data_IF_334215112350
#
_entry.id   IF_334215112350
#
_cell.length_a   1.000
_cell.length_b   1.000
_cell.length_c   1.000
_cell.angle_alpha   90.00
_cell.angle_beta   90.00
_cell.angle_gamma   90.00
#
_symmetry.space_group_name_H-M   'P 1'
#
loop_
_entity.id
_entity.type
_entity.pdbx_description
1 polymer ?
#
# COMPACT_ATOMS: atom_id res chain seq x y z
N UNK A 1 11.96 2.61 14.96
CA UNK A 1 10.59 2.82 14.74
C UNK A 1 10.77 3.17 13.77
N UNK A 2 10.30 2.79 12.32
CA UNK A 2 10.45 3.86 10.84
C UNK A 2 8.99 4.60 11.61
N UNK A 3 8.95 6.12 11.48
CA UNK A 3 8.00 6.74 11.76
C UNK A 3 7.60 7.01 10.03
N UNK A 4 6.52 6.94 10.48
CA UNK A 4 5.29 7.54 9.45
C UNK A 4 5.77 8.74 9.01
N UNK A 5 6.29 8.68 7.61
CA UNK A 5 6.36 10.24 7.06
C UNK A 5 4.51 11.22 7.27
N UNK A 6 5.36 12.77 6.68
CA UNK A 6 4.20 13.50 7.26
C UNK A 6 3.18 13.59 6.80
N UNK A 7 3.09 13.17 5.53
CA UNK A 7 1.84 12.17 4.74
C UNK A 7 1.05 11.35 5.23
N UNK A 8 1.61 10.20 5.95
CA UNK A 8 1.15 9.20 6.39
C UNK A 8 0.75 9.54 7.66
N UNK A 9 1.18 10.38 8.29
CA UNK A 9 0.59 10.90 9.87
C UNK A 9 -0.15 12.03 9.49
N UNK A 10 -0.50 12.45 8.10
CA UNK A 10 -1.76 13.43 7.92
C UNK A 10 -3.12 12.39 7.47
N UNK A 11 -2.45 11.08 6.91
CA UNK A 11 -3.70 10.32 6.53
C UNK A 11 -4.35 9.43 7.92
N UNK A 12 -3.20 9.02 8.45
CA UNK A 12 -3.56 8.25 10.30
C UNK A 12 -4.68 9.33 10.62
N UNK A 13 -3.94 10.43 11.00
CA UNK A 13 -5.22 11.33 11.56
C UNK A 13 -6.62 12.00 10.63
N UNK A 14 -6.56 12.08 9.55
CA UNK A 14 -7.80 11.76 8.88
C UNK A 14 -8.59 10.81 8.96
N UNK A 15 -8.37 9.50 8.69
CA UNK A 15 -9.20 8.02 9.41
C UNK A 15 -9.22 8.52 11.01
N UNK A 16 -8.58 8.21 11.99
CA UNK A 16 -8.81 9.02 13.16
C UNK A 16 -10.71 9.44 13.44
N UNK A 17 -10.20 10.21 12.32
CA UNK A 17 -12.04 10.89 12.46
C UNK A 17 -13.13 10.50 12.18
N UNK A 18 -12.80 9.37 11.52
CA UNK A 18 -13.59 9.44 10.62
C UNK A 18 -14.50 7.40 11.53
N UNK A 19 -15.55 7.22 11.26
CA UNK A 19 -16.29 6.03 11.35
C UNK A 19 -17.12 5.31 10.96
N UNK A 20 -17.47 3.97 10.69
CA UNK A 20 -18.48 3.32 9.77
C UNK A 20 -18.00 3.69 8.22
N UNK A 21 -18.87 3.80 7.56
CA UNK A 21 -18.57 3.63 6.36
C UNK A 21 -17.53 4.38 4.94
N UNK A 22 -18.10 5.80 6.15
CA UNK A 22 -16.64 6.60 5.73
C UNK A 22 -15.42 6.21 5.98
N UNK A 23 -15.52 5.59 7.52
CA UNK A 23 -13.68 4.91 7.31
C UNK A 23 -13.57 3.69 6.71
N UNK A 24 -14.46 3.17 6.71
CA UNK A 24 -13.97 1.92 5.30
C UNK A 24 -13.52 1.99 4.06
N UNK A 25 -14.51 3.51 3.28
CA UNK A 25 -14.17 4.17 2.02
C UNK A 25 -12.73 4.14 2.37
N UNK A 26 -12.43 5.23 3.23
CA UNK A 26 -11.57 6.19 3.34
C UNK A 26 -9.69 5.39 3.59
N UNK A 27 -10.21 3.98 4.19
CA UNK A 27 -9.59 3.31 4.80
C UNK A 27 -8.62 2.01 3.75
N UNK A 28 -9.60 1.65 2.43
CA UNK A 28 -9.32 1.16 1.81
C UNK A 28 -8.90 1.67 0.41
N UNK A 29 -9.59 3.08 0.52
CA UNK A 29 -8.29 4.30 -0.57
C UNK A 29 -7.12 4.40 -0.20
N UNK A 30 -6.75 4.36 1.24
CA UNK A 30 -5.46 5.08 1.79
C UNK A 30 -4.66 3.67 1.33
N UNK A 31 -4.92 2.43 1.93
CA UNK A 31 -4.65 1.31 1.73
C UNK A 31 -4.15 1.33 0.14
N UNK A 32 -5.11 1.32 -1.13
CA UNK A 32 -4.68 0.95 -2.08
C UNK A 32 -3.21 2.12 -2.99
N UNK A 33 -3.96 3.67 -2.34
CA UNK A 33 -2.70 4.38 -2.91
C UNK A 33 -1.60 3.58 -2.02
N UNK A 34 -1.13 4.14 -0.98
CA UNK A 34 0.05 2.65 -0.87
C UNK A 34 0.21 1.94 -0.90
N UNK A 35 -0.12 0.97 -1.46
CA UNK A 35 0.16 -0.83 -1.94
C UNK A 35 1.03 -0.21 -3.45
N UNK A 36 -0.24 1.02 -4.10
CA UNK A 36 0.34 1.29 -5.41
C UNK A 36 2.06 2.28 -5.34
N UNK A 37 1.97 2.84 -4.70
CA UNK A 37 3.62 3.43 -4.21
C UNK A 37 4.43 2.70 -4.00
N UNK A 38 3.94 1.31 -3.06
CA UNK A 38 5.03 0.48 -2.55
C UNK A 38 5.61 -0.55 -3.89
N UNK A 39 4.70 -0.34 -4.98
CA UNK A 39 4.60 -1.49 -5.99
C UNK A 39 5.75 -0.86 -6.72
N UNK A 40 5.37 0.48 -7.04
CA UNK A 40 6.52 1.23 -7.87
C UNK A 40 8.04 1.07 -7.31
N UNK A 41 8.13 1.18 -5.83
CA UNK A 41 9.30 1.19 -5.24
C UNK A 41 10.17 0.14 -5.80
N UNK A 42 9.30 -1.45 -5.18
CA UNK A 42 9.79 -3.11 -5.89
C UNK A 42 10.11 -2.58 -7.21
N UNK A 43 9.21 -2.37 -8.05
CA UNK A 43 9.82 -1.91 -10.05
C UNK A 43 10.91 -1.27 -10.05
N UNK A 44 10.83 -0.14 -9.64
CA UNK A 44 12.00 0.50 -9.53
C UNK A 44 13.46 0.22 -9.16
N UNK A 45 13.30 -0.69 -8.05
CA UNK A 45 14.34 -1.55 -7.40
C UNK A 45 14.70 -2.79 -8.44
N UNK A 46 13.86 -3.61 -8.68
CA UNK A 46 13.98 -4.88 -9.86
C UNK A 46 14.35 -4.44 -11.12
N UNK A 47 14.56 -2.97 -11.88
CA UNK A 47 15.39 -2.63 -13.09
C UNK A 47 16.91 -1.83 -12.51
N UNK A 48 17.57 -2.09 -11.29
CA UNK A 48 18.53 -1.19 -11.02
C UNK A 48 19.09 -1.85 -10.00
N UNK A 49 18.61 -3.02 -9.41
CA UNK A 49 19.50 -3.53 -8.12
C UNK A 49 19.94 -4.83 -8.78
N UNK A 50 20.98 -5.14 -8.02
CA UNK A 50 22.44 -5.82 -8.18
C UNK A 50 22.61 -6.82 -6.64
N UNK A 51 22.01 -6.32 -5.77
CA UNK A 51 22.44 -7.67 -5.05
C UNK A 51 21.31 -8.83 -5.01
N UNK A 52 21.73 -9.67 -4.75
CA UNK A 52 20.66 -10.87 -5.33
C UNK A 52 20.16 -11.29 -4.18
N UNK A 53 20.27 -11.30 -3.10
CA UNK A 53 19.21 -11.40 -1.96
C UNK A 53 17.92 -10.26 -1.66
N UNK A 54 18.37 -8.96 -2.29
CA UNK A 54 17.04 -8.09 -1.81
C UNK A 54 16.54 -8.11 -3.27
N UNK A 55 16.80 -8.59 -4.57
CA UNK A 55 16.55 -8.78 -5.70
C UNK A 55 15.30 -9.95 -5.34
N UNK A 56 15.85 -11.24 -4.83
CA UNK A 56 15.05 -11.81 -4.78
C UNK A 56 13.70 -12.01 -3.74
N UNK A 57 13.97 -11.02 -2.45
CA UNK A 57 12.85 -10.56 -1.35
C UNK A 57 12.00 -9.26 -2.30
N UNK A 58 12.38 -8.81 -3.07
CA UNK A 58 11.93 -7.94 -4.00
C UNK A 58 10.76 -8.65 -4.89
N UNK A 59 11.15 -9.50 -5.51
CA UNK A 59 10.17 -10.18 -6.19
C UNK A 59 9.29 -10.87 -5.51
N UNK A 60 9.65 -11.49 -4.31
CA UNK A 60 8.53 -11.80 -3.75
C UNK A 60 7.30 -10.68 -3.34
N UNK A 61 7.89 -10.07 -2.62
CA UNK A 61 7.39 -8.89 -1.88
C UNK A 61 5.86 -8.13 -3.26
N UNK A 62 6.63 -7.69 -4.47
CA UNK A 62 6.30 -7.67 -5.56
C UNK A 62 4.48 -8.57 -5.78
N UNK A 63 5.31 -10.04 -5.98
CA UNK A 63 3.78 -11.17 -6.01
C UNK A 63 2.92 -10.43 -4.74
N UNK A 64 3.28 -10.21 -3.64
CA UNK A 64 2.04 -10.23 -2.62
C UNK A 64 1.43 -8.37 -2.48
N UNK A 65 2.50 -7.80 -3.17
CA UNK A 65 1.84 -6.17 -3.11
C UNK A 65 0.46 -6.37 -4.16
N UNK A 66 0.81 -7.34 -5.01
CA UNK A 66 -0.24 -7.47 -6.61
C UNK A 66 -1.25 -8.05 -6.02
N UNK A 67 -1.22 -9.24 -5.13
CA UNK A 67 -2.77 -9.48 -4.40
C UNK A 67 -2.90 -9.05 -3.55
N UNK A 68 -2.29 -8.00 -2.59
CA UNK A 68 -3.25 -7.43 -1.80
C UNK A 68 -3.99 -6.22 -2.68
N UNK A 69 -3.10 -5.53 -3.78
CA UNK A 69 -4.20 -4.61 -4.41
C UNK A 69 -5.33 -4.84 -5.24
N UNK A 70 -5.12 -6.70 -6.06
CA UNK A 70 -6.60 -7.15 -6.19
C UNK A 70 -7.44 -7.30 -4.93
N UNK A 71 -7.47 -7.57 -3.61
CA UNK A 71 -7.76 -7.65 -2.69
C UNK A 71 -8.62 -6.20 -2.18
N UNK A 72 -8.09 -5.04 -2.13
CA UNK A 72 -8.69 -3.89 -2.38
C UNK A 72 -9.25 -3.64 -3.48
N UNK A 73 -9.13 -3.73 -4.26
CA UNK A 73 -10.05 -3.04 -5.50
C UNK A 73 -11.34 -3.78 -4.93
N UNK A 74 -11.26 -5.46 -4.82
CA UNK A 74 -12.33 -5.91 -4.74
C UNK A 74 -12.80 -5.02 -3.32
N UNK A 75 -12.62 -5.04 -2.46
CA UNK A 75 -13.11 -4.30 -1.15
C UNK A 75 -14.16 -3.33 -1.91
N UNK A 76 -13.04 -1.99 -2.48
CA UNK A 76 -13.97 -0.77 -2.82
C UNK A 76 -15.19 -1.21 -4.00
N UNK A 77 -14.91 -2.38 -4.66
CA UNK A 77 -15.95 -2.37 -5.38
C UNK A 77 -17.54 -2.76 -4.56
N UNK A 78 -17.05 -3.42 -3.14
CA UNK A 78 -18.08 -4.14 -2.39
C UNK A 78 -18.72 -2.85 -1.22
N UNK A 79 -17.93 -1.97 -1.17
CA UNK A 79 -18.32 -0.55 -0.35
C UNK A 79 -19.32 0.33 -0.83
N UNK A 80 -20.17 -0.20 -2.61
CA UNK A 80 -20.70 0.59 -2.86
C UNK A 80 -21.69 1.73 -2.22
#
# INVERSE_FOLDING_TARGET
MAMVDEAGQAKLTELQGLTGAEFDSAYVAANLEGHQQLLAIQEEYLSAGTNREHVNVTKLAKGMITEHIAHLEALQGALG
#
